data_IF_913018720623
#
_entry.id   IF_913018720623
#
_cell.length_a   1.000
_cell.length_b   1.000
_cell.length_c   1.000
_cell.angle_alpha   90.00
_cell.angle_beta   90.00
_cell.angle_gamma   90.00
#
_symmetry.space_group_name_H-M   'P 1'
#
loop_
_entity.id
_entity.type
_entity.pdbx_description
1 polymer ?
#
# COMPACT_ATOMS: atom_id res chain seq x y z
N UNK A 1 8.93 18.24 -9.47
CA UNK A 1 10.44 18.42 -8.29
C UNK A 1 9.64 18.08 -6.80
N UNK A 2 8.56 18.65 -6.22
CA UNK A 2 8.01 18.21 -4.57
C UNK A 2 7.36 17.11 -4.01
N UNK A 3 7.51 16.07 -5.40
CA UNK A 3 6.94 14.50 -5.21
C UNK A 3 8.34 13.92 -4.53
N UNK A 4 9.62 13.90 -5.24
CA UNK A 4 10.55 13.27 -4.55
C UNK A 4 10.77 14.16 -3.07
N UNK A 5 10.43 14.90 -3.10
CA UNK A 5 11.20 16.04 -1.78
C UNK A 5 9.92 15.50 -0.97
N UNK A 6 8.49 15.09 -0.96
CA UNK A 6 7.73 14.56 0.10
C UNK A 6 8.68 13.20 0.77
N UNK A 7 8.78 12.42 -0.22
CA UNK A 7 9.38 10.60 -0.54
C UNK A 7 10.68 10.94 0.45
N UNK A 8 11.52 11.71 0.07
CA UNK A 8 12.63 11.75 0.57
C UNK A 8 12.56 13.10 1.76
N UNK A 9 11.65 13.51 2.32
CA UNK A 9 11.79 14.32 3.32
C UNK A 9 12.78 14.04 4.52
N UNK A 10 13.65 14.46 4.63
CA UNK A 10 14.77 13.92 5.75
C UNK A 10 14.08 13.90 7.37
N UNK A 11 13.16 14.71 7.37
CA UNK A 11 12.34 15.07 8.52
C UNK A 11 11.62 13.45 9.37
N UNK A 12 11.07 12.67 8.32
CA UNK A 12 10.07 11.43 8.53
C UNK A 12 8.60 11.53 9.16
N UNK A 13 8.42 12.49 9.05
CA UNK A 13 6.94 12.89 9.06
C UNK A 13 6.62 14.10 8.27
N UNK A 14 5.25 13.48 7.92
CA UNK A 14 3.95 14.44 7.15
C UNK A 14 2.99 14.90 7.43
N UNK A 15 2.67 16.02 7.14
CA UNK A 15 1.26 16.62 7.57
C UNK A 15 0.01 15.89 6.89
N UNK A 16 -1.62 16.15 7.23
CA UNK A 16 -2.54 15.25 6.77
C UNK A 16 -2.47 16.09 5.50
N UNK A 17 -2.04 17.57 4.83
CA UNK A 17 -2.26 17.92 3.43
C UNK A 17 -1.47 16.97 2.64
N UNK A 18 0.41 16.81 2.90
CA UNK A 18 1.31 16.08 2.12
C UNK A 18 0.91 14.37 2.50
N UNK A 19 -0.06 13.88 3.35
CA UNK A 19 -0.70 12.49 3.11
C UNK A 19 -1.52 12.07 2.35
N UNK A 20 -2.86 13.70 1.96
CA UNK A 20 -3.36 12.71 1.12
C UNK A 20 -3.04 13.61 -0.43
N UNK A 21 -2.29 14.51 -0.23
CA UNK A 21 -1.65 14.95 -1.86
C UNK A 21 -0.59 13.41 -2.53
N UNK A 22 -0.01 12.92 -1.31
CA UNK A 22 1.09 11.69 -1.40
C UNK A 22 0.14 10.37 -2.07
N UNK A 23 -1.04 10.47 -1.36
CA UNK A 23 -1.65 9.29 -2.10
C UNK A 23 -2.46 9.62 -3.21
N UNK A 24 -2.70 11.20 -3.75
CA UNK A 24 -3.22 11.02 -4.60
C UNK A 24 -2.39 11.03 -5.76
N UNK A 25 -1.09 11.50 -5.54
CA UNK A 25 -0.32 11.56 -6.73
C UNK A 25 0.43 9.90 -7.10
N UNK A 26 0.17 8.75 -6.14
CA UNK A 26 0.54 7.62 -6.05
C UNK A 26 -0.67 7.24 -6.85
N UNK A 27 -1.58 7.73 -6.83
CA UNK A 27 -2.76 6.89 -7.61
C UNK A 27 -2.80 7.30 -9.24
N UNK A 28 -2.69 8.66 -9.09
CA UNK A 28 -2.10 9.26 -10.61
C UNK A 28 -1.47 8.67 -11.26
N UNK A 29 0.00 8.20 -10.45
CA UNK A 29 1.18 7.64 -11.28
C UNK A 29 1.03 6.19 -11.47
N UNK A 30 -0.11 5.69 -10.43
CA UNK A 30 -0.53 4.17 -10.75
C UNK A 30 -1.53 3.87 -11.93
N UNK A 31 -2.08 4.97 -12.32
CA UNK A 31 -3.01 5.11 -13.66
C UNK A 31 -1.98 5.43 -14.25
N UNK A 32 -1.39 6.31 -14.30
CA UNK A 32 -0.39 6.32 -16.44
C UNK A 32 0.62 5.19 -16.03
N UNK A 33 0.70 4.45 -14.96
CA UNK A 33 1.67 2.89 -15.49
C UNK A 33 1.14 2.05 -16.20
N UNK A 34 -0.59 1.68 -15.61
CA UNK A 34 -1.31 1.37 -15.94
C UNK A 34 -1.86 1.58 -17.14
N UNK A 35 -2.64 2.67 -17.67
CA UNK A 35 -2.52 2.80 -19.07
C UNK A 35 -0.96 2.52 -20.07
N UNK A 36 0.29 3.01 -19.36
CA UNK A 36 1.46 2.83 -20.57
C UNK A 36 1.45 1.57 -20.66
N UNK A 37 1.29 0.14 -19.40
CA UNK A 37 1.59 -1.14 -19.68
C UNK A 37 0.21 -1.64 -20.02
N UNK A 38 -1.01 -1.49 -19.77
CA UNK A 38 -1.89 -1.94 -20.69
C UNK A 38 -1.83 -2.32 -22.25
N UNK A 39 -1.34 -0.86 -22.87
CA UNK A 39 -1.04 -1.29 -24.46
C UNK A 39 0.11 -2.61 -24.87
N UNK A 40 0.18 -2.76 -23.79
CA UNK A 40 1.73 -4.27 -24.31
C UNK A 40 1.47 -5.31 -23.48
N UNK A 41 0.99 -5.19 -22.29
CA UNK A 41 0.96 -6.52 -21.45
C UNK A 41 -0.42 -6.08 -20.49
N UNK A 42 -1.57 -6.48 -20.85
CA UNK A 42 -2.88 -6.46 -19.97
C UNK A 42 -2.84 -6.66 -18.60
N UNK A 43 -1.80 -7.89 -18.19
CA UNK A 43 -1.98 -8.67 -16.66
C UNK A 43 -1.27 -7.54 -15.90
N UNK A 44 0.23 -6.84 -16.51
CA UNK A 44 1.30 -6.30 -16.26
C UNK A 44 0.48 -5.15 -15.90
N UNK A 45 0.01 -4.25 -16.29
CA UNK A 45 -0.88 -3.18 -16.64
C UNK A 45 -2.02 -3.13 -15.24
N UNK A 46 -2.72 -4.28 -15.03
CA UNK A 46 -3.59 -4.51 -13.95
C UNK A 46 -3.10 -4.42 -12.66
N UNK A 47 -1.69 -5.15 -12.46
CA UNK A 47 -1.18 -4.92 -11.40
C UNK A 47 -0.77 -3.54 -10.78
N UNK A 48 -0.74 -2.62 -11.70
CA UNK A 48 -0.38 -1.61 -11.31
C UNK A 48 -1.24 -0.49 -10.86
N UNK A 49 -3.02 -0.86 -10.80
CA UNK A 49 -3.91 -0.96 -10.11
C UNK A 49 -3.87 -0.59 -9.15
N UNK A 50 -4.34 0.21 -7.61
CA UNK A 50 -4.60 0.39 -6.34
C UNK A 50 -6.07 -0.26 -5.94
N UNK A 51 -5.27 -1.20 -5.08
CA UNK A 51 -6.62 -2.13 -4.82
C UNK A 51 -7.03 -3.80 -5.47
N UNK A 52 -6.82 -3.46 -6.27
CA UNK A 52 -6.66 -4.26 -7.80
C UNK A 52 -5.90 -5.10 -7.98
N UNK A 53 -4.41 -4.13 -8.23
CA UNK A 53 -3.36 -4.77 -8.43
C UNK A 53 -3.12 -6.27 -7.58
N UNK A 54 -2.81 -6.00 -5.74
CA UNK A 54 -3.07 -6.86 -5.69
C UNK A 54 -3.83 -8.16 -5.13
N UNK A 55 -5.39 -7.99 -5.08
CA UNK A 55 -5.82 -9.36 -5.50
C UNK A 55 -5.44 -9.98 -7.03
N UNK A 56 -5.41 -9.21 -8.02
CA UNK A 56 -4.76 -9.52 -9.27
C UNK A 56 -3.70 -10.77 -9.12
N UNK A 57 -2.50 -9.88 -8.16
CA UNK A 57 -1.14 -10.90 -8.39
C UNK A 57 -1.70 -11.77 -7.30
N UNK A 58 -2.18 -11.67 -6.26
CA UNK A 58 -2.08 -12.96 -5.92
C UNK A 58 -3.18 -14.21 -6.48
N UNK A 59 -3.98 -13.96 -7.45
CA UNK A 59 -5.03 -14.67 -7.93
C UNK A 59 -3.55 -15.51 -9.01
N UNK A 60 -3.07 -14.48 -9.23
CA UNK A 60 -2.13 -15.13 -10.04
C UNK A 60 -0.73 -16.26 -9.85
N UNK A 61 -0.27 -15.95 -8.35
CA UNK A 61 0.56 -15.93 -7.53
C UNK A 61 -0.11 -17.91 -7.50
N UNK A 62 -1.72 -17.70 -6.80
CA UNK A 62 -2.14 -18.90 -6.41
C UNK A 62 -1.85 -19.59 -7.87
N UNK A 63 -2.55 -19.44 -8.96
CA UNK A 63 -2.72 -20.23 -10.38
C UNK A 63 -1.23 -20.56 -10.44
N UNK A 64 -0.19 -20.27 -10.87
CA UNK A 64 1.37 -20.66 -10.58
C UNK A 64 1.70 -21.42 -9.74
N UNK A 65 0.99 -21.82 -8.45
CA UNK A 65 1.47 -22.37 -7.29
C UNK A 65 0.57 -23.73 -7.47
N UNK A 66 -0.50 -23.71 -7.68
CA UNK A 66 -0.87 -24.66 -8.24
C UNK A 66 -0.94 -25.48 -9.85
N UNK A 67 -0.97 -25.14 -10.71
CA UNK A 67 -0.26 -25.24 -11.70
C UNK A 67 1.73 -25.56 -11.53
N UNK A 68 2.18 -26.96 -12.23
CA UNK A 68 3.76 -26.83 -11.73
C UNK A 68 4.39 -26.19 -12.73
N UNK A 69 4.35 -25.04 -13.40
CA UNK A 69 5.10 -23.94 -13.77
C UNK A 69 6.12 -23.25 -13.17
N UNK A 70 7.26 -22.54 -13.84
CA UNK A 70 7.93 -21.99 -13.45
C UNK A 70 7.25 -20.53 -13.24
N UNK A 71 7.28 -19.59 -12.56
CA UNK A 71 7.26 -18.14 -12.30
C UNK A 71 7.44 -17.63 -13.67
N UNK A 72 6.66 -16.95 -14.33
CA UNK A 72 7.08 -16.28 -15.39
C UNK A 72 7.38 -14.65 -15.64
N UNK A 73 7.70 -13.89 -16.45
CA UNK A 73 8.95 -12.85 -16.39
C UNK A 73 7.26 -12.00 -15.84
N UNK A 74 5.96 -12.00 -16.79
CA UNK A 74 4.89 -11.54 -16.38
C UNK A 74 4.50 -11.26 -14.53
N UNK A 75 4.47 -12.51 -14.02
CA UNK A 75 4.26 -12.43 -12.51
C UNK A 75 4.99 -12.03 -11.72
N UNK A 76 6.60 -12.08 -11.93
CA UNK A 76 7.78 -11.74 -11.78
C UNK A 76 7.49 -9.99 -11.68
N UNK A 77 6.84 -9.25 -12.56
CA UNK A 77 7.04 -7.75 -12.84
C UNK A 77 5.46 -7.27 -12.78
N UNK A 78 4.92 -7.76 -12.28
CA UNK A 78 3.49 -7.75 -11.20
C UNK A 78 3.96 -7.30 -9.88
N UNK A 79 4.79 -8.33 -9.35
CA UNK A 79 4.91 -8.81 -8.11
C UNK A 79 5.42 -7.25 -7.89
N UNK A 80 6.77 -7.32 -8.59
CA UNK A 80 7.53 -5.72 -8.28
C UNK A 80 6.57 -4.47 -8.13
N UNK A 81 5.89 -4.00 -9.09
CA UNK A 81 4.77 -3.43 -9.13
C UNK A 81 3.78 -2.90 -8.48
N UNK A 82 3.57 -4.44 -7.43
CA UNK A 82 2.78 -4.14 -6.44
C UNK A 82 3.31 -3.68 -5.16
N UNK A 83 4.63 -4.33 -5.28
CA UNK A 83 5.49 -4.37 -4.01
C UNK A 83 6.11 -3.35 -3.80
N UNK A 84 6.39 -2.12 -5.04
CA UNK A 84 6.96 -0.43 -5.24
C UNK A 84 6.18 0.21 -4.82
N UNK A 85 4.75 0.13 -4.74
CA UNK A 85 3.82 0.44 -4.47
C UNK A 85 3.33 0.73 -3.14
N UNK A 86 3.23 -0.57 -2.68
CA UNK A 86 3.18 -1.45 -1.19
C UNK A 86 4.36 -0.22 -0.17
N UNK A 87 5.54 -0.47 -0.68
CA UNK A 87 6.26 0.05 0.01
C UNK A 87 6.25 1.20 0.06
N UNK A 88 5.93 2.17 -0.61
CA UNK A 88 5.84 4.24 -1.13
C UNK A 88 4.59 4.21 -0.13
N UNK A 89 3.52 3.54 -0.03
CA UNK A 89 2.42 3.19 0.50
C UNK A 89 2.85 3.31 2.01
N UNK A 90 3.19 2.39 2.61
CA UNK A 90 3.43 1.98 4.07
C UNK A 90 4.75 3.38 4.83
N UNK A 91 5.51 3.62 3.34
CA UNK A 91 6.11 4.90 4.24
C UNK A 91 5.33 6.19 4.14
N UNK A 92 4.85 6.47 3.21
CA UNK A 92 3.51 7.55 3.36
C UNK A 92 2.74 7.77 4.51
N UNK A 93 1.99 5.79 5.16
CA UNK A 93 1.64 5.82 6.54
C UNK A 93 2.51 6.01 7.86
N UNK A 94 3.62 5.66 7.55
CA UNK A 94 4.50 5.72 8.98
C UNK A 94 4.93 6.56 9.21
N UNK A 95 4.95 7.73 7.55
CA UNK A 95 5.19 8.87 7.95
C UNK A 95 3.76 9.80 8.93
N UNK A 96 3.12 10.01 8.41
CA UNK A 96 2.07 10.44 8.40
C UNK A 96 1.39 9.98 10.41
N UNK A 97 1.82 8.55 10.80
CA UNK A 97 1.63 8.21 11.58
C UNK A 97 2.60 8.91 12.26
N UNK A 98 3.99 8.94 12.38
CA UNK A 98 5.33 9.56 13.07
C UNK A 98 4.24 11.26 13.37
N UNK A 99 4.07 11.84 12.36
CA UNK A 99 3.55 13.36 12.58
C UNK A 99 2.72 13.24 13.63
N UNK A 100 1.54 12.51 13.34
CA UNK A 100 0.24 11.90 14.98
C UNK A 100 0.90 11.54 16.34
N UNK A 101 2.12 11.66 16.14
CA UNK A 101 2.84 11.00 17.29
C UNK A 101 2.31 10.13 17.99
N UNK A 102 2.13 8.89 16.97
CA UNK A 102 1.55 7.41 16.94
C UNK A 102 3.06 6.90 16.33
N UNK A 103 3.71 6.06 17.05
CA UNK A 103 5.04 5.01 16.80
C UNK A 103 4.54 4.00 15.40
N UNK A 104 5.74 3.23 14.89
CA UNK A 104 5.45 2.77 13.94
C UNK A 104 4.62 1.09 14.24
N UNK A 105 4.17 1.03 15.65
CA UNK A 105 3.15 -0.54 16.04
C UNK A 105 1.96 -0.10 15.69
N UNK A 106 1.43 1.13 15.11
CA UNK A 106 0.18 1.08 14.28
C UNK A 106 -0.22 0.63 12.83
N UNK A 107 1.44 0.80 12.61
CA UNK A 107 1.31 0.21 10.64
C UNK A 107 1.73 -0.65 10.91
N UNK A 108 2.45 -1.83 11.82
CA UNK A 108 3.12 -2.99 12.18
C UNK A 108 1.46 -3.77 12.20
N UNK A 109 0.90 -3.40 13.44
CA UNK A 109 -0.19 -4.09 14.03
C UNK A 109 -1.34 -4.10 12.27
N UNK A 110 -1.41 -3.10 12.14
CA UNK A 110 -2.41 -2.64 10.43
C UNK A 110 -1.82 -4.03 9.69
N UNK A 111 -0.57 -4.05 9.13
CA UNK A 111 0.09 -5.00 8.77
C UNK A 111 -0.09 -6.41 8.80
N UNK A 112 0.23 -6.96 10.23
CA UNK A 112 -0.02 -7.87 10.72
C UNK A 112 -1.77 -8.33 10.72
N UNK A 113 -2.62 -7.81 11.34
CA UNK A 113 -4.00 -7.84 10.80
C UNK A 113 -4.54 -8.17 9.33
N UNK A 114 -4.06 -7.35 8.20
CA UNK A 114 -4.17 -7.40 6.64
C UNK A 114 -3.59 -9.00 6.55
N UNK A 115 -2.72 -9.30 6.78
CA UNK A 115 -1.91 -10.08 6.95
C UNK A 115 -2.55 -11.72 7.22
N UNK A 116 -2.95 -11.50 8.81
CA UNK A 116 -3.95 -12.19 9.32
C UNK A 116 -5.35 -12.85 8.33
N UNK A 117 -6.20 -11.71 7.81
CA UNK A 117 -7.36 -11.93 7.00
C UNK A 117 -7.22 -12.38 5.58
N UNK A 118 -5.99 -12.43 5.45
CA UNK A 118 -5.23 -13.15 3.86
C UNK A 118 -4.98 -14.36 4.03
N UNK A 119 -4.54 -14.75 5.44
CA UNK A 119 -4.31 -15.91 5.67
C UNK A 119 -5.42 -16.93 6.28
N UNK A 120 -6.46 -16.38 7.07
CA UNK A 120 -8.12 -16.66 7.38
C UNK A 120 -8.81 -16.62 6.47
N UNK A 121 -8.66 -15.95 5.30
CA UNK A 121 -9.78 -15.97 3.78
C UNK A 121 -9.02 -17.29 2.92
N UNK A 122 -7.85 -17.50 3.02
CA UNK A 122 -7.12 -18.52 2.47
C UNK A 122 -7.53 -20.21 2.99
N UNK A 123 -7.26 -19.95 4.48
CA UNK A 123 -8.20 -21.23 4.68
C UNK A 123 -9.24 -21.36 4.31
N UNK A 124 -10.36 -20.72 4.85
CA UNK A 124 -11.72 -20.47 3.95
C UNK A 124 -11.89 -20.82 2.94
N UNK A 125 -11.46 -20.18 2.23
CA UNK A 125 -11.60 -20.93 0.31
C UNK A 125 -10.76 -22.33 0.14
N UNK A 126 -9.50 -22.64 1.00
CA UNK A 126 -9.03 -24.12 0.78
C UNK A 126 -10.38 -25.32 1.39
N UNK A 127 -11.00 -24.78 2.34
CA UNK A 127 -11.99 -25.80 3.11
C UNK A 127 -13.56 -25.77 1.57
N UNK A 128 -13.15 -24.87 0.87
CA UNK A 128 -14.12 -24.71 -0.07
C UNK A 128 -14.16 -25.37 -1.20
N UNK A 129 -12.69 -26.05 -1.97
CA UNK A 129 -12.13 -26.49 -2.98
C UNK A 129 -13.30 -28.09 -3.48
N UNK A 130 -13.50 -28.51 -2.66
CA UNK A 130 -14.34 -29.88 -2.37
C UNK A 130 -15.60 -29.88 -2.67
N UNK A 131 -16.48 -28.51 -2.94
CA UNK A 131 -17.95 -28.54 -2.56
C UNK A 131 -18.65 -27.82 -4.63
N UNK A 132 -17.47 -28.04 -5.55
CA UNK A 132 -17.80 -26.97 -6.58
C UNK A 132 -17.82 -25.39 -6.59
N UNK A 133 -17.81 -24.86 -5.63
CA UNK A 133 -18.58 -23.96 -4.72
C UNK A 133 -17.04 -22.83 -6.05
N UNK A 134 -17.41 -21.86 -6.61
CA UNK A 134 -16.68 -20.66 -7.35
C UNK A 134 -15.61 -20.40 -6.32
N UNK A 135 -13.99 -20.99 -6.73
CA UNK A 135 -12.92 -20.17 -5.56
C UNK A 135 -13.07 -18.65 -6.02
N UNK A 136 -13.92 -18.10 -6.83
CA UNK A 136 -14.41 -16.24 -7.08
C UNK A 136 -14.74 -16.19 -5.96
N UNK A 137 -15.72 -16.91 -4.95
CA UNK A 137 -16.31 -16.10 -3.82
C UNK A 137 -15.50 -15.51 -2.68
N UNK A 138 -14.80 -16.88 -2.07
CA UNK A 138 -13.73 -16.42 -1.23
C UNK A 138 -12.48 -15.34 -1.78
N UNK A 139 -12.21 -15.43 -2.72
CA UNK A 139 -11.18 -14.28 -3.65
C UNK A 139 -11.83 -12.71 -3.63
N UNK A 140 -13.28 -12.56 -3.57
CA UNK A 140 -14.02 -11.07 -3.82
C UNK A 140 -14.17 -10.58 -2.34
N UNK A 141 -14.15 -11.84 -1.32
CA UNK A 141 -14.63 -11.55 -0.27
C UNK A 141 -13.44 -11.12 0.39
N UNK A 142 -12.31 -12.09 0.51
CA UNK A 142 -10.92 -11.21 0.39
C UNK A 142 -10.27 -9.93 -0.22
N UNK A 143 -10.70 -9.49 -1.15
CA UNK A 143 -10.51 -8.29 -2.30
C UNK A 143 -11.23 -7.24 -1.26
N UNK A 144 -12.73 -7.45 -0.88
CA UNK A 144 -13.58 -6.08 -0.41
C UNK A 144 -13.05 -6.07 0.68
N UNK A 145 -12.59 -7.21 1.60
CA UNK A 145 -12.20 -7.33 3.16
C UNK A 145 -10.83 -6.23 3.70
N UNK A 146 -9.71 -6.41 2.24
CA UNK A 146 -8.77 -5.63 2.50
C UNK A 146 -8.62 -4.23 1.83
N UNK A 147 -8.99 -4.25 0.71
CA UNK A 147 -9.79 -2.70 0.66
C UNK A 147 -10.66 -1.98 1.59
N UNK A 148 -11.40 -2.79 2.31
CA UNK A 148 -12.32 -1.97 3.25
C UNK A 148 -11.24 -1.48 4.42
N UNK A 149 -10.35 -2.72 5.20
CA UNK A 149 -9.71 -2.61 6.04
C UNK A 149 -8.73 -0.83 5.46
N UNK A 150 -7.68 -1.36 4.24
CA UNK A 150 -6.81 -0.29 4.05
C UNK A 150 -7.61 1.01 3.73
N UNK A 151 -8.71 1.30 2.91
CA UNK A 151 -9.42 2.57 3.47
C UNK A 151 -9.67 2.93 4.56
N UNK A 152 -10.41 2.07 5.15
CA UNK A 152 -10.59 2.66 7.08
C UNK A 152 -9.02 3.09 7.65
N UNK A 153 -8.11 1.89 7.73
CA UNK A 153 -6.82 2.25 8.08
C UNK A 153 -6.51 4.04 7.55
N UNK A 154 -6.79 3.97 6.23
CA UNK A 154 -5.62 5.37 5.78
C UNK A 154 -6.75 6.68 6.11
N UNK A 155 -7.81 6.33 6.03
CA UNK A 155 -9.14 7.28 6.51
C UNK A 155 -8.86 8.19 7.86
N UNK A 156 -8.60 7.04 8.77
CA UNK A 156 -8.42 7.05 10.12
C UNK A 156 -6.98 8.14 10.36
N UNK A 157 -5.82 7.56 9.94
CA UNK A 157 -4.37 8.31 9.73
C UNK A 157 -4.77 9.44 9.36
N UNK A 158 -5.55 9.80 7.80
CA UNK A 158 -5.79 10.96 7.56
C UNK A 158 -6.28 12.06 8.49
N UNK A 159 -7.41 11.55 9.23
CA UNK A 159 -8.08 12.24 10.09
C UNK A 159 -7.33 12.67 11.64
N UNK A 160 -6.33 11.71 11.85
CA UNK A 160 -5.29 12.52 13.37
C UNK A 160 -4.97 13.56 13.16
N UNK A 161 -5.23 14.41 14.53
CA UNK A 161 -4.46 15.21 14.72
C UNK A 161 -3.04 15.13 15.06
N UNK A 162 -2.36 16.40 14.24
CA UNK A 162 -0.27 16.62 14.25
C UNK A 162 -0.46 16.79 15.67
N UNK A 163 1.11 15.77 16.32
CA UNK A 163 1.43 16.09 17.50
C UNK A 163 1.65 17.59 17.80
N UNK A 164 1.57 18.82 18.83
CA UNK A 164 1.71 19.66 18.81
C UNK A 164 3.42 19.82 18.69
N UNK A 165 3.84 19.11 19.82
CA UNK A 165 5.35 19.11 20.15
C UNK A 165 6.26 18.66 18.72
N UNK A 166 6.02 18.36 17.69
CA UNK A 166 6.52 17.88 16.35
C UNK A 166 7.29 19.42 15.48
N UNK A 167 6.20 20.51 15.65
CA UNK A 167 6.27 21.49 14.89
C UNK A 167 7.03 22.21 15.10
N UNK A 168 8.13 22.12 15.84
CA UNK A 168 8.45 23.13 16.59
C UNK A 168 10.30 22.90 17.14
N UNK A 169 10.93 21.54 16.44
CA UNK A 169 12.46 21.61 16.21
C UNK A 169 13.11 22.19 15.06
N UNK A 170 12.17 23.04 14.29
CA UNK A 170 13.26 23.96 13.57
C UNK A 170 14.37 23.32 13.91
N UNK A 171 15.89 23.46 13.24
CA UNK A 171 17.08 23.62 14.02
C UNK A 171 17.15 25.11 14.03
N UNK A 172 17.12 25.62 15.52
CA UNK A 172 17.92 26.68 16.03
C UNK A 172 18.38 27.18 15.37
N UNK A 173 18.23 28.06 14.72
CA UNK A 173 19.74 29.06 13.55
C UNK A 173 20.37 29.06 14.80
N UNK A 174 21.66 28.23 14.87
CA UNK A 174 22.89 28.59 15.71
C UNK A 174 23.69 29.68 15.09
N UNK A 175 23.65 30.30 13.84
CA UNK A 175 24.16 31.64 13.55
C UNK A 175 23.37 33.28 13.88
N UNK A 176 22.51 33.43 14.74
CA UNK A 176 22.28 34.57 15.52
C UNK A 176 23.61 35.12 16.30
N UNK A 177 24.54 35.55 15.37
CA UNK A 177 25.69 36.40 16.21
C UNK A 177 25.09 37.57 16.52
N UNK A 178 25.47 37.74 18.14
CA UNK A 178 25.29 38.98 18.42
C UNK A 178 26.37 39.95 17.87
N UNK A 179 25.42 41.16 17.46
CA UNK A 179 26.26 42.51 17.25
C UNK A 179 25.36 43.08 18.43
#
# INVERSE_FOLDING_TARGET
MRLVSLLFDPRGAVDRRGFWSGLLQLTVLSLLVYLGLSQMEWTVGVAALPGIGEAFVVGYVAGEAYGDGLPDVTLAASLLLVAARLYVTACLMLKRARHAGKGPGVVVAFGLSTLLVHVLMGLWAYSLFGEDMAVILPMLADLVVAVGLGLGFTLWLGVLRGSPGLTLRQPRDKNRKTR
#
